data_IF_571617256189
#
_entry.id   IF_571617256189
#
_cell.length_a   1.000
_cell.length_b   1.000
_cell.length_c   1.000
_cell.angle_alpha   90.00
_cell.angle_beta   90.00
_cell.angle_gamma   90.00
#
_symmetry.space_group_name_H-M   'P 1'
#
loop_
_entity.id
_entity.type
_entity.pdbx_description
1 polymer ?
#
# COMPACT_ATOMS: atom_id res chain seq x y z
N UNK A 1 32.09 18.29 -6.36
CA UNK A 1 31.04 18.02 -7.46
C UNK A 1 30.74 16.82 -7.22
N UNK A 2 29.81 15.91 -6.61
CA UNK A 2 29.05 14.80 -6.93
C UNK A 2 28.19 14.64 -8.00
N UNK A 3 28.65 13.75 -8.74
CA UNK A 3 27.68 13.49 -9.99
C UNK A 3 26.58 13.27 -9.59
N UNK A 4 25.05 13.91 -10.31
CA UNK A 4 23.56 13.31 -10.23
C UNK A 4 23.80 12.17 -10.36
N UNK A 5 23.20 11.14 -9.22
CA UNK A 5 22.54 10.06 -9.52
C UNK A 5 22.05 10.00 -10.50
N UNK A 6 21.80 8.67 -11.59
CA UNK A 6 20.58 8.76 -12.37
C UNK A 6 19.25 8.62 -12.13
N UNK A 7 18.65 9.04 -12.18
CA UNK A 7 17.25 8.89 -12.05
C UNK A 7 16.89 7.63 -11.64
N UNK A 8 16.33 6.93 -10.61
CA UNK A 8 16.28 5.53 -10.54
C UNK A 8 15.06 5.19 -11.35
N UNK A 9 15.93 4.25 -12.30
CA UNK A 9 14.63 3.15 -13.23
C UNK A 9 14.12 2.44 -12.51
N UNK A 10 12.83 2.78 -12.64
CA UNK A 10 12.25 1.29 -12.48
C UNK A 10 11.41 0.75 -13.45
N UNK A 11 10.98 -0.73 -13.57
CA UNK A 11 10.96 -1.60 -12.50
C UNK A 11 12.37 -1.93 -11.09
N UNK A 12 13.06 -2.24 -10.23
CA UNK A 12 13.82 -2.30 -9.85
C UNK A 12 13.92 -3.50 -9.44
N UNK A 13 15.15 -4.33 -9.56
CA UNK A 13 14.89 -6.11 -8.95
C UNK A 13 16.27 -5.42 -7.60
N UNK A 14 15.79 -6.45 -6.54
CA UNK A 14 16.51 -6.46 -5.31
C UNK A 14 16.47 -7.69 -4.78
N UNK A 15 16.15 -8.50 -5.78
CA UNK A 15 16.66 -9.62 -5.48
C UNK A 15 16.52 -10.48 -6.49
N UNK A 16 17.57 -11.50 -7.24
CA UNK A 16 17.41 -12.26 -8.47
C UNK A 16 16.51 -13.10 -8.50
N UNK A 17 15.79 -13.25 -9.39
CA UNK A 17 14.79 -13.99 -9.84
C UNK A 17 14.42 -14.98 -11.26
N UNK A 18 14.29 -15.61 -11.54
CA UNK A 18 13.82 -16.49 -13.13
C UNK A 18 12.88 -15.76 -12.54
N UNK A 19 12.51 -15.26 -14.51
CA UNK A 19 10.56 -15.40 -14.54
C UNK A 19 10.08 -16.52 -14.45
N UNK A 20 8.69 -16.75 -14.39
CA UNK A 20 7.76 -17.61 -13.76
C UNK A 20 6.66 -17.35 -14.68
N UNK A 21 6.62 -18.14 -16.09
CA UNK A 21 5.34 -17.85 -16.43
C UNK A 21 4.41 -18.79 -15.90
N UNK A 22 4.82 -19.15 -15.30
CA UNK A 22 3.48 -20.62 -14.15
C UNK A 22 2.98 -19.82 -13.25
N UNK A 23 3.02 -18.56 -12.65
CA UNK A 23 2.70 -17.74 -12.59
C UNK A 23 1.17 -17.36 -12.82
N UNK A 24 0.00 -17.96 -12.08
CA UNK A 24 -1.49 -18.20 -11.94
C UNK A 24 -2.36 -17.04 -11.45
N UNK A 25 -1.92 -16.94 -10.54
CA UNK A 25 -2.69 -16.23 -9.19
C UNK A 25 -1.68 -14.71 -9.05
N UNK A 26 -2.67 -13.51 -9.06
CA UNK A 26 -2.07 -12.05 -8.86
C UNK A 26 -2.49 -11.41 -7.34
N UNK A 27 -2.55 -11.03 -6.37
CA UNK A 27 -2.42 -10.50 -5.59
C UNK A 27 -2.37 -8.94 -5.49
N UNK A 28 -3.27 -7.79 -5.09
CA UNK A 28 -3.00 -7.21 -4.79
C UNK A 28 -3.14 -6.45 -3.82
N UNK A 29 -2.62 -5.56 -2.98
CA UNK A 29 -3.03 -4.50 -1.84
C UNK A 29 -3.86 -4.03 -2.45
N UNK A 30 -4.71 -3.22 -1.96
CA UNK A 30 -5.32 -1.81 -2.33
C UNK A 30 -5.07 -0.58 -2.30
N UNK A 31 -5.08 -0.04 -1.00
CA UNK A 31 -4.49 1.47 -0.58
C UNK A 31 -2.85 1.07 -0.74
N UNK A 32 -2.75 2.70 -0.99
CA UNK A 32 -1.64 2.68 -1.55
C UNK A 32 -0.41 1.93 -2.93
N UNK A 33 -1.73 0.78 -3.59
CA UNK A 33 -0.80 -0.33 -4.49
C UNK A 33 -1.75 0.00 -5.20
N UNK A 34 -3.18 0.03 -5.31
CA UNK A 34 -3.95 0.45 -6.52
C UNK A 34 -5.04 1.80 -6.27
N UNK A 35 -5.53 1.57 -5.22
CA UNK A 35 -5.40 3.24 -4.41
C UNK A 35 -5.03 4.28 -3.90
N UNK A 36 -4.92 5.18 -4.60
CA UNK A 36 -4.70 6.79 -3.75
C UNK A 36 -5.27 6.95 -3.09
N UNK A 37 -6.48 6.74 -2.66
CA UNK A 37 -7.92 7.57 -2.23
C UNK A 37 -7.11 8.20 -0.61
N UNK A 38 -6.06 7.10 -0.23
CA UNK A 38 -5.79 7.86 1.27
C UNK A 38 -3.67 8.16 1.39
N UNK A 39 -4.02 8.67 0.01
CA UNK A 39 -2.83 9.36 0.23
C UNK A 39 -2.64 10.98 1.18
N UNK A 40 -1.43 11.01 1.64
CA UNK A 40 -1.06 12.00 2.97
C UNK A 40 -1.86 11.31 4.34
N UNK A 41 -1.99 9.88 4.39
CA UNK A 41 -2.60 9.61 5.80
C UNK A 41 -1.51 10.18 7.01
N UNK A 42 -0.20 9.95 6.54
CA UNK A 42 0.70 10.15 8.01
C UNK A 42 0.76 11.88 8.38
N UNK A 43 0.55 12.39 7.48
CA UNK A 43 0.35 13.99 8.01
C UNK A 43 -1.30 14.41 8.32
N UNK A 44 -1.80 13.52 8.08
CA UNK A 44 -3.15 14.03 8.99
C UNK A 44 -2.90 13.36 10.20
N UNK A 45 -2.28 12.29 10.65
CA UNK A 45 -2.22 11.43 11.87
C UNK A 45 -1.07 12.73 12.75
N UNK A 46 -0.09 12.81 11.90
CA UNK A 46 0.97 13.47 12.44
C UNK A 46 0.22 15.01 12.75
N UNK A 47 -0.60 15.83 12.23
CA UNK A 47 -1.37 16.81 12.96
C UNK A 47 -2.32 16.60 13.72
N UNK A 48 -3.18 15.75 13.91
CA UNK A 48 -4.03 15.48 15.10
C UNK A 48 -2.89 15.08 16.07
N UNK A 49 -1.68 14.37 16.06
CA UNK A 49 -0.53 14.43 17.15
C UNK A 49 0.01 15.24 17.86
N UNK A 50 0.12 16.51 16.75
CA UNK A 50 0.69 17.95 16.94
C UNK A 50 -0.26 18.66 18.02
N UNK A 51 -1.46 18.31 17.94
CA UNK A 51 -2.42 19.22 18.54
C UNK A 51 -2.36 18.67 20.65
N UNK A 52 -1.82 17.88 20.83
CA UNK A 52 -1.85 16.39 22.21
C UNK A 52 -0.17 17.12 22.39
N UNK A 53 0.82 16.78 21.56
CA UNK A 53 1.74 16.69 21.99
C UNK A 53 2.44 18.23 22.88
N UNK A 54 3.04 17.94 23.92
CA UNK A 54 3.95 18.94 24.51
C UNK A 54 4.96 19.52 23.98
N UNK A 55 4.55 20.97 22.96
CA UNK A 55 5.74 21.51 22.41
C UNK A 55 6.29 22.74 23.53
N UNK A 56 7.45 23.12 23.72
CA UNK A 56 7.80 24.34 24.52
C UNK A 56 8.36 25.47 23.38
N UNK A 57 8.37 26.23 23.65
CA UNK A 57 9.36 27.60 22.65
C UNK A 57 10.62 27.50 22.70
N UNK A 58 11.03 26.45 23.31
CA UNK A 58 12.89 26.53 23.11
C UNK A 58 12.56 25.16 21.66
N UNK A 59 11.88 23.84 21.62
CA UNK A 59 12.16 22.93 21.24
C UNK A 59 12.25 23.36 19.99
N UNK A 60 13.26 22.41 19.23
CA UNK A 60 12.58 22.14 17.79
C UNK A 60 11.08 21.71 17.09
N UNK A 61 10.31 22.87 16.64
CA UNK A 61 8.99 21.74 16.29
C UNK A 61 9.54 20.70 14.97
N UNK A 62 10.57 21.01 14.08
CA UNK A 62 10.65 20.20 12.81
C UNK A 62 11.19 19.11 13.16
N UNK A 63 12.44 18.79 14.11
CA UNK A 63 13.13 17.89 14.75
C UNK A 63 11.45 17.17 15.44
N UNK A 64 10.54 17.41 16.23
CA UNK A 64 9.44 16.84 16.44
C UNK A 64 8.73 16.23 15.48
N UNK A 65 8.37 16.79 14.36
CA UNK A 65 7.52 16.64 13.81
C UNK A 65 8.37 15.06 12.89
N UNK A 66 9.40 15.45 12.34
CA UNK A 66 10.34 14.60 11.47
C UNK A 66 10.47 12.87 12.69
N UNK A 67 10.05 13.35 14.40
CA UNK A 67 10.69 11.83 15.00
C UNK A 67 8.65 11.68 15.44
N UNK A 68 8.13 12.29 14.86
CA UNK A 68 6.85 12.12 15.05
C UNK A 68 6.26 11.25 14.11
N UNK A 69 6.90 11.88 12.55
CA UNK A 69 6.51 10.82 11.44
C UNK A 69 7.02 9.98 11.48
N UNK A 70 8.55 9.72 12.00
CA UNK A 70 9.47 8.48 11.99
C UNK A 70 8.72 7.03 12.75
N UNK A 71 7.55 7.77 14.21
CA UNK A 71 7.35 6.62 15.09
C UNK A 71 5.88 6.27 13.89
N UNK A 72 5.04 7.44 13.28
CA UNK A 72 3.69 6.70 13.06
C UNK A 72 4.10 5.97 11.52
N UNK A 73 5.45 6.29 11.06
CA UNK A 73 5.78 5.08 9.65
C UNK A 73 6.65 3.80 10.03
N UNK A 74 7.06 3.83 11.10
CA UNK A 74 7.52 2.85 11.55
C UNK A 74 6.91 1.38 12.03
N UNK A 75 5.55 1.94 12.80
CA UNK A 75 4.30 1.11 12.84
C UNK A 75 3.39 0.51 11.43
N UNK A 76 3.68 1.23 10.33
CA UNK A 76 2.90 1.08 9.41
C UNK A 76 2.74 -0.54 8.43
N UNK A 77 1.64 -1.13 8.27
CA UNK A 77 1.18 -2.57 8.23
C UNK A 77 0.79 -3.36 9.46
N UNK A 78 0.91 -2.65 11.17
CA UNK A 78 0.15 -3.15 12.08
C UNK A 78 -0.64 -1.98 12.08
N UNK A 79 -2.02 -2.73 12.80
CA UNK A 79 -3.70 -2.13 13.85
C UNK A 79 -2.74 -0.56 14.11
N UNK A 80 -3.93 0.53 13.21
CA UNK A 80 -3.21 1.61 13.77
C UNK A 80 -3.22 2.31 15.22
N UNK A 81 -4.34 1.23 16.15
CA UNK A 81 -4.13 1.61 17.58
C UNK A 81 -2.78 1.44 18.32
N UNK A 82 -1.85 0.56 17.71
CA UNK A 82 -0.27 1.13 18.47
C UNK A 82 0.02 2.10 18.05
N UNK A 83 -0.18 2.43 16.84
CA UNK A 83 0.35 4.44 16.28
C UNK A 83 0.20 5.09 17.60
N UNK A 84 -1.03 5.42 17.86
CA UNK A 84 -1.99 5.71 18.63
C UNK A 84 -1.42 5.39 20.20
N UNK A 85 -1.21 4.10 20.17
CA UNK A 85 -0.36 3.96 21.85
C UNK A 85 0.93 4.49 21.89
N UNK A 86 1.90 4.06 21.01
CA UNK A 86 3.31 4.95 20.89
C UNK A 86 3.14 6.22 21.05
N UNK A 87 2.07 7.16 20.40
CA UNK A 87 2.10 8.13 20.94
C UNK A 87 1.61 8.86 22.20
N UNK A 88 0.59 7.78 22.78
CA UNK A 88 0.34 8.33 24.09
C UNK A 88 1.19 8.30 25.21
N UNK A 89 2.52 7.05 24.90
CA UNK A 89 3.86 6.68 25.89
C UNK A 89 4.73 8.05 25.50
N UNK A 90 4.81 8.04 24.22
CA UNK A 90 6.31 9.42 23.98
C UNK A 90 5.32 10.62 24.31
N UNK A 91 4.32 10.76 24.52
CA UNK A 91 3.51 12.14 24.86
C UNK A 91 3.04 12.42 26.48
N UNK A 92 3.10 10.94 27.61
CA UNK A 92 3.14 11.00 28.57
C UNK A 92 4.25 11.01 29.03
N UNK A 93 5.46 10.42 28.27
CA UNK A 93 7.07 11.13 28.68
C UNK A 93 7.51 12.03 28.60
N UNK A 94 7.19 13.49 27.86
CA UNK A 94 7.49 14.12 27.55
C UNK A 94 6.38 14.87 28.54
N UNK A 95 5.42 15.03 29.47
CA UNK A 95 5.07 15.62 30.63
C UNK A 95 3.57 16.21 29.78
N UNK A 96 3.02 15.33 28.75
CA UNK A 96 2.02 16.34 27.95
C UNK A 96 0.92 15.09 28.71
N UNK A 97 -0.72 15.60 28.17
CA UNK A 97 -1.51 14.70 28.76
C UNK A 97 -2.62 14.46 27.75
N UNK A 98 -2.59 13.26 26.51
CA UNK A 98 -2.42 13.23 25.53
C UNK A 98 -4.24 12.20 25.58
N UNK A 99 -5.26 12.48 24.71
CA UNK A 99 -6.39 11.34 24.72
C UNK A 99 -5.94 10.13 25.28
N UNK A 100 -6.90 9.19 25.16
CA UNK A 100 -6.93 7.33 25.41
C UNK A 100 -6.33 7.31 23.51
N UNK A 101 -5.83 6.22 23.54
CA UNK A 101 -5.41 5.50 22.64
C UNK A 101 -6.44 5.62 21.50
N UNK A 102 -8.37 4.54 22.41
CA UNK A 102 -9.22 4.35 21.66
C UNK A 102 -9.66 6.04 21.00
N UNK A 103 -9.66 6.76 21.76
CA UNK A 103 -9.89 8.20 21.48
C UNK A 103 -9.84 9.07 20.24
N UNK A 104 -8.00 8.81 20.51
CA UNK A 104 -7.37 9.31 19.00
C UNK A 104 -7.67 8.56 17.93
N UNK A 105 -8.18 7.08 17.91
CA UNK A 105 -8.04 6.52 16.72
C UNK A 105 -9.16 6.96 16.11
N UNK A 106 -10.72 6.86 16.73
CA UNK A 106 -11.92 7.55 16.58
C UNK A 106 -11.14 8.96 15.85
N UNK A 107 -10.29 9.95 16.56
CA UNK A 107 -10.49 11.36 15.77
C UNK A 107 -9.58 10.95 14.58
N UNK A 108 -8.56 10.19 14.62
CA UNK A 108 -7.79 10.29 13.50
C UNK A 108 -9.09 9.44 11.99
N UNK A 109 -9.49 8.41 12.18
CA UNK A 109 -10.29 7.66 11.46
C UNK A 109 -11.56 8.61 11.04
N UNK A 110 -12.32 9.84 12.02
CA UNK A 110 -13.07 11.00 11.47
C UNK A 110 -12.41 11.63 10.61
N UNK A 111 -10.91 12.47 10.79
CA UNK A 111 -11.01 13.25 9.99
C UNK A 111 -10.08 12.32 8.56
N UNK A 112 -9.53 11.08 8.54
CA UNK A 112 -9.12 10.54 7.14
C UNK A 112 -10.24 10.42 6.39
N UNK A 113 -11.79 10.07 7.17
CA UNK A 113 -12.79 9.68 6.13
C UNK A 113 -12.90 11.17 5.81
N UNK A 114 -13.05 12.25 6.69
CA UNK A 114 -13.23 13.39 5.98
C UNK A 114 -12.61 13.96 4.43
N UNK A 115 -11.47 13.57 4.56
CA UNK A 115 -10.71 13.33 3.52
C UNK A 115 -10.48 13.02 2.16
N UNK A 116 -11.23 11.44 2.20
CA UNK A 116 -11.72 10.41 1.79
C UNK A 116 -12.95 10.87 1.24
N UNK A 117 -13.72 11.10 1.62
CA UNK A 117 -15.31 11.46 1.23
C UNK A 117 -15.86 12.80 0.60
N UNK A 118 -14.51 13.65 0.50
CA UNK A 118 -13.78 14.83 -0.33
C UNK A 118 -13.56 14.35 -2.08
N UNK A 119 -12.38 13.49 -1.27
CA UNK A 119 -12.00 12.78 -3.26
C UNK A 119 -13.32 11.90 -3.33
N UNK A 120 -13.64 11.15 -2.89
CA UNK A 120 -14.97 10.55 -3.75
C UNK A 120 -15.78 11.82 -4.00
N UNK A 121 -16.52 12.22 -3.54
CA UNK A 121 -17.25 13.60 -3.85
C UNK A 121 -17.28 13.87 -4.81
N UNK A 122 -15.73 14.70 -5.31
CA UNK A 122 -15.00 14.98 -6.46
C UNK A 122 -15.25 14.09 -7.97
N UNK A 123 -14.91 12.59 -7.48
CA UNK A 123 -15.68 11.71 -8.48
C UNK A 123 -16.81 11.65 -8.34
N UNK A 124 -17.84 11.61 -7.90
CA UNK A 124 -19.35 11.35 -7.88
C UNK A 124 -19.45 12.28 -8.57
N UNK A 125 -19.32 13.64 -8.37
CA UNK A 125 -19.71 14.89 -9.22
C UNK A 125 -19.45 15.25 -10.44
N UNK A 126 -18.05 14.34 -10.92
CA UNK A 126 -17.60 14.87 -11.99
C UNK A 126 -16.48 15.64 -11.98
N UNK A 127 -15.91 16.07 -11.11
CA UNK A 127 -14.75 17.65 -10.76
C UNK A 127 -13.51 16.46 -11.43
N UNK A 128 -13.32 15.16 -10.94
CA UNK A 128 -12.03 14.77 -11.19
C UNK A 128 -12.56 13.62 -11.46
N UNK A 129 -11.61 12.92 -12.24
CA UNK A 129 -11.53 11.83 -13.03
C UNK A 129 -11.22 10.81 -12.28
N UNK A 130 -11.79 9.39 -12.13
CA UNK A 130 -11.34 8.12 -11.19
C UNK A 130 -9.49 8.20 -10.99
N UNK A 131 -9.15 7.80 -12.31
CA UNK A 131 -7.73 7.89 -12.64
C UNK A 131 -6.59 8.98 -12.13
N UNK A 132 -7.30 9.83 -10.90
CA UNK A 132 -6.68 11.07 -10.35
C UNK A 132 -6.33 10.25 -8.93
N UNK A 133 -6.98 9.10 -8.25
CA UNK A 133 -7.05 8.51 -7.33
C UNK A 133 -6.97 6.89 -7.84
N UNK A 134 -6.14 6.37 -8.74
CA UNK A 134 -5.67 5.15 -9.08
C UNK A 134 -4.21 5.53 -8.92
N UNK A 135 -3.11 4.79 -8.69
CA UNK A 135 -2.13 4.68 -8.72
C UNK A 135 -1.83 4.64 -9.99
N UNK A 136 -0.65 5.56 -10.37
CA UNK A 136 -0.15 5.94 -11.59
C UNK A 136 -0.28 4.33 -12.70
N UNK A 137 -0.82 4.04 -13.92
CA UNK A 137 -0.42 3.04 -14.55
C UNK A 137 -1.04 1.86 -14.28
N UNK A 138 -1.57 1.92 -13.03
CA UNK A 138 -1.93 0.34 -12.44
C UNK A 138 -3.29 -0.23 -13.26
N UNK A 139 -4.35 0.77 -13.78
CA UNK A 139 -5.44 0.37 -14.67
C UNK A 139 -4.69 -0.13 -15.93
N UNK A 140 -3.69 0.51 -16.45
CA UNK A 140 -2.36 -0.19 -17.52
C UNK A 140 -1.89 -1.64 -16.76
N UNK A 141 -1.49 -1.62 -16.21
CA UNK A 141 -1.07 -3.11 -15.58
C UNK A 141 -2.19 -4.07 -15.90
N UNK A 142 -2.93 -4.13 -14.92
CA UNK A 142 -4.50 -4.45 -14.51
C UNK A 142 -5.43 -5.11 -16.10
N UNK A 143 -5.20 -4.28 -17.13
CA UNK A 143 -5.74 -4.86 -18.87
C UNK A 143 -4.95 -5.51 -18.70
N UNK A 144 -3.69 -5.23 -18.60
CA UNK A 144 -2.26 -6.47 -19.14
C UNK A 144 -2.16 -8.04 -18.91
N UNK A 145 -2.76 -7.56 -17.68
CA UNK A 145 -2.46 -8.74 -16.69
C UNK A 145 -4.24 -9.55 -17.40
N UNK A 146 -5.20 -9.10 -17.21
CA UNK A 146 -6.44 -9.57 -18.12
C UNK A 146 -6.05 -10.44 -19.06
N UNK A 147 -5.41 -9.67 -20.41
CA UNK A 147 -5.39 -10.22 -21.27
C UNK A 147 -4.61 -11.78 -21.12
N UNK A 148 -3.91 -12.00 -19.68
CA UNK A 148 -3.26 -12.95 -19.66
C UNK A 148 -3.85 -13.91 -18.70
N UNK A 149 -4.11 -15.64 -19.06
CA UNK A 149 -4.58 -16.03 -17.76
C UNK A 149 -4.29 -16.60 -16.64
N UNK A 150 -4.56 -15.29 -15.82
CA UNK A 150 -4.13 -14.64 -14.26
C UNK A 150 -5.25 -14.82 -13.94
N UNK A 151 -5.88 -15.34 -12.22
CA UNK A 151 -6.86 -14.68 -11.55
C UNK A 151 -6.09 -13.68 -10.79
N UNK A 152 -6.72 -12.36 -10.73
CA UNK A 152 -6.41 -11.26 -10.25
C UNK A 152 -7.38 -11.40 -8.66
N UNK A 153 -6.88 -10.55 -7.51
CA UNK A 153 -7.23 -10.68 -5.95
C UNK A 153 -6.76 -9.40 -5.89
N UNK A 154 -7.95 -8.45 -5.01
CA UNK A 154 -7.34 -7.53 -3.92
C UNK A 154 -7.79 -8.17 -2.83
N UNK A 155 -6.50 -7.81 -1.52
CA UNK A 155 -6.74 -8.25 -0.03
C UNK A 155 -6.28 -6.80 0.85
N UNK A 156 -7.20 -6.15 1.30
CA UNK A 156 -6.91 -4.71 1.89
C UNK A 156 -7.03 -4.92 3.51
N UNK A 157 -6.62 -4.55 4.44
CA UNK A 157 -7.10 -4.67 5.25
C UNK A 157 -7.63 -3.53 6.01
N UNK A 158 -8.06 -2.91 5.12
CA UNK A 158 -9.83 -1.89 5.00
C UNK A 158 -11.31 -2.60 5.04
N UNK A 159 -11.61 -2.13 5.95
CA UNK A 159 -13.39 -2.78 6.07
C UNK A 159 -13.67 -3.25 4.77
N UNK A 160 -14.26 -4.79 4.29
CA UNK A 160 -14.70 -4.87 3.06
C UNK A 160 -15.47 -3.81 2.04
N UNK A 161 -16.82 -3.45 2.84
CA UNK A 161 -17.78 -2.63 2.37
C UNK A 161 -16.89 -1.48 1.59
N UNK A 162 -16.09 -0.52 2.47
CA UNK A 162 -15.38 0.74 1.53
C UNK A 162 -14.54 0.44 0.42
N UNK A 163 -13.87 -1.43 0.54
CA UNK A 163 -13.26 -1.64 -0.73
C UNK A 163 -13.81 -1.67 -1.47
N UNK A 164 -15.21 -2.37 -1.43
CA UNK A 164 -15.77 -2.73 -2.66
C UNK A 164 -16.55 -1.42 -3.33
N UNK A 165 -16.75 -0.45 -2.18
CA UNK A 165 -17.88 0.53 -2.91
C UNK A 165 -16.44 1.89 -3.81
N UNK A 166 -15.15 1.74 -3.17
CA UNK A 166 -14.14 2.55 -3.66
C UNK A 166 -13.00 1.44 -4.60
N UNK A 167 -13.59 0.51 -4.44
CA UNK A 167 -13.35 0.00 -6.27
C UNK A 167 -14.45 0.31 -7.51
N UNK A 168 -15.61 0.32 -6.81
CA UNK A 168 -16.39 0.47 -8.02
C UNK A 168 -16.30 1.83 -8.51
N UNK A 169 -16.00 2.65 -7.40
CA UNK A 169 -15.62 3.98 -7.66
C UNK A 169 -14.70 4.52 -8.90
N UNK A 170 -13.51 3.75 -8.34
CA UNK A 170 -12.54 3.93 -8.93
C UNK A 170 -12.18 3.40 -10.33
N UNK A 171 -13.34 2.36 -10.97
CA UNK A 171 -13.39 1.48 -12.00
C UNK A 171 -12.26 0.42 -11.99
N UNK A 172 -12.64 -0.18 -10.85
CA UNK A 172 -11.31 -1.48 -10.77
C UNK A 172 -11.75 -2.55 -10.05
N UNK A 173 -13.16 -2.36 -9.74
CA UNK A 173 -13.99 -3.80 -9.22
C UNK A 173 -14.18 -5.14 -10.22
N UNK A 174 -14.40 -4.73 -11.42
CA UNK A 174 -14.76 -5.20 -12.84
C UNK A 174 -13.11 -6.65 -13.50
N UNK A 175 -12.56 -5.80 -12.87
CA UNK A 175 -11.18 -6.73 -13.08
C UNK A 175 -10.74 -7.76 -11.75
N UNK A 176 -11.58 -7.75 -10.64
CA UNK A 176 -11.43 -8.96 -9.90
C UNK A 176 -12.79 -9.70 -9.70
N UNK A 177 -13.99 -9.29 -9.92
CA UNK A 177 -14.90 -9.78 -10.00
C UNK A 177 -15.47 -9.74 -8.42
N UNK A 178 -15.73 -11.16 -7.76
CA UNK A 178 -15.84 -11.47 -6.47
C UNK A 178 -14.45 -12.17 -6.17
N UNK A 179 -13.39 -11.42 -5.94
CA UNK A 179 -12.43 -11.45 -5.83
C UNK A 179 -11.47 -10.36 -4.82
N UNK A 180 -12.74 -9.65 -4.59
CA UNK A 180 -12.14 -8.59 -3.10
C UNK A 180 -12.35 -9.12 -2.28
N UNK A 181 -11.05 -8.79 -1.21
CA UNK A 181 -11.28 -9.10 0.52
C UNK A 181 -10.37 -7.96 1.08
N UNK A 182 -11.51 -7.75 2.25
CA UNK A 182 -11.30 -6.98 3.32
C UNK A 182 -11.54 -7.04 4.43
N UNK A 183 -11.06 -6.81 5.28
CA UNK A 183 -11.61 -6.84 6.78
C UNK A 183 -12.68 -6.66 7.39
N UNK A 184 -13.32 -7.34 7.86
CA UNK A 184 -14.82 -7.67 8.32
C UNK A 184 -14.84 -6.94 9.04
N UNK A 185 -16.30 -6.63 9.69
CA UNK A 185 -16.88 -5.69 10.60
C UNK A 185 -16.48 -6.48 11.98
N UNK A 186 -16.45 -7.81 11.90
CA UNK A 186 -15.80 -7.85 13.07
C UNK A 186 -14.33 -8.78 12.90
N UNK A 187 -12.83 -7.81 13.19
CA UNK A 187 -12.07 -7.85 12.80
C UNK A 187 -10.98 -9.08 13.64
N UNK A 188 -12.28 -9.48 15.02
CA UNK A 188 -11.37 -10.67 15.13
C UNK A 188 -11.17 -11.91 14.75
N UNK A 189 -9.47 -12.35 14.62
CA UNK A 189 -9.21 -13.09 13.58
C UNK A 189 -8.96 -13.19 12.36
N UNK A 190 -9.15 -11.77 11.37
CA UNK A 190 -8.94 -11.63 10.56
C UNK A 190 -7.39 -11.25 10.11
N UNK A 191 -6.69 -11.53 9.03
CA UNK A 191 -5.51 -11.28 8.59
C UNK A 191 -4.95 -11.56 7.55
N UNK A 192 -4.32 -10.48 6.62
CA UNK A 192 -4.03 -10.79 4.89
C UNK A 192 -3.30 -12.32 4.85
N UNK A 193 -2.46 -13.12 5.93
CA UNK A 193 -2.15 -14.40 5.87
C UNK A 193 -3.16 -15.19 5.78
N UNK A 194 -3.91 -15.14 6.66
CA UNK A 194 -5.62 -16.36 6.46
C UNK A 194 -6.02 -16.04 5.07
N UNK A 195 -5.78 -14.97 4.52
CA UNK A 195 -6.53 -14.92 3.27
C UNK A 195 -5.77 -15.67 2.48
N UNK A 196 -4.37 -15.58 2.50
CA UNK A 196 -3.70 -16.49 1.55
C UNK A 196 -3.29 -17.28 1.53
N UNK A 197 -3.15 -18.11 2.97
CA UNK A 197 -3.32 -18.96 3.11
C UNK A 197 -4.63 -19.86 2.28
N UNK A 198 -5.33 -19.46 2.59
CA UNK A 198 -6.81 -19.61 2.13
C UNK A 198 -7.01 -19.76 0.45
N UNK A 199 -6.88 -18.97 -0.55
CA UNK A 199 -6.58 -18.59 -1.52
C UNK A 199 -5.63 -20.09 -2.29
N UNK A 200 -4.21 -20.06 -1.44
CA UNK A 200 -3.73 -21.39 -2.19
C UNK A 200 -4.20 -22.90 -2.52
N UNK A 201 -4.87 -22.70 -0.84
CA UNK A 201 -5.63 -23.88 -0.09
C UNK A 201 -6.53 -24.34 -1.22
N UNK A 202 -8.05 -23.32 -1.48
CA UNK A 202 -8.86 -23.37 -2.13
C UNK A 202 -8.85 -23.64 -3.83
N UNK A 203 -7.61 -23.24 -4.43
CA UNK A 203 -6.72 -22.85 -5.71
C UNK A 203 -6.21 -23.95 -6.08
N UNK A 204 -5.59 -25.19 -5.07
CA UNK A 204 -4.69 -25.64 -5.35
C UNK A 204 -3.37 -25.57 -5.18
N UNK A 205 -3.14 -24.02 -5.80
CA UNK A 205 -1.99 -23.63 -6.03
C UNK A 205 -0.84 -23.96 -5.12
N UNK A 206 0.52 -22.95 -5.87
CA UNK A 206 1.81 -23.66 -4.73
C UNK A 206 2.00 -22.15 -4.87
N UNK A 207 3.37 -21.90 -4.04
CA UNK A 207 3.84 -20.39 -3.59
C UNK A 207 4.52 -19.97 -5.06
N UNK A 208 4.65 -20.86 -5.23
CA UNK A 208 5.45 -20.50 -7.15
C UNK A 208 4.93 -19.74 -7.91
N UNK A 209 3.53 -19.98 -7.78
CA UNK A 209 2.53 -19.74 -9.03
C UNK A 209 1.49 -18.10 -8.83
N UNK A 210 2.30 -17.75 -7.38
CA UNK A 210 1.90 -16.70 -6.66
C UNK A 210 2.73 -15.77 -7.37
N UNK A 211 1.93 -14.51 -7.28
CA UNK A 211 2.70 -13.14 -7.47
C UNK A 211 1.74 -12.17 -6.21
N UNK A 212 2.64 -11.54 -5.59
CA UNK A 212 1.52 -10.12 -4.80
C UNK A 212 2.67 -9.12 -4.83
N UNK A 213 1.51 -7.92 -5.40
CA UNK A 213 2.01 -6.12 -5.25
C UNK A 213 1.75 -5.75 -4.15
N UNK A 214 1.97 -4.76 -3.04
CA UNK A 214 1.83 -3.95 -1.78
C UNK A 214 2.88 -3.02 -1.49
N UNK A 215 2.35 -2.26 -0.70
CA UNK A 215 3.46 -0.93 0.07
C UNK A 215 2.94 -1.39 1.20
N UNK A 216 2.45 -2.56 2.06
CA UNK A 216 2.70 -3.01 2.94
C UNK A 216 3.91 -3.80 3.14
N UNK A 217 4.49 -4.37 4.56
CA UNK A 217 5.77 -5.33 4.81
C UNK A 217 4.67 -6.65 4.81
N UNK A 218 3.78 -6.68 5.28
CA UNK A 218 3.21 -8.18 5.83
C UNK A 218 2.83 -8.94 4.40
N UNK A 219 2.35 -8.39 3.50
CA UNK A 219 1.76 -9.11 2.23
C UNK A 219 3.23 -9.33 1.39
N UNK A 220 4.25 -8.57 1.31
CA UNK A 220 5.60 -8.81 0.90
C UNK A 220 6.19 -9.89 1.22
N UNK A 221 6.33 -9.90 3.18
CA UNK A 221 6.82 -10.73 3.47
C UNK A 221 6.21 -12.03 3.26
N UNK A 222 5.17 -12.38 3.49
CA UNK A 222 4.65 -13.71 3.14
C UNK A 222 4.58 -14.30 2.48
N UNK A 223 4.07 -13.49 0.83
CA UNK A 223 4.29 -13.96 -0.45
C UNK A 223 5.84 -14.83 -0.47
N UNK A 224 6.95 -13.94 0.34
CA UNK A 224 8.08 -14.65 -0.19
C UNK A 224 8.79 -15.94 0.48
N UNK A 225 8.00 -15.89 1.75
CA UNK A 225 7.78 -17.00 2.63
C UNK A 225 7.35 -18.28 2.11
N UNK A 226 6.25 -18.04 1.23
CA UNK A 226 5.63 -18.84 0.72
C UNK A 226 6.72 -19.39 -0.85
N UNK A 227 7.41 -18.96 -1.09
CA UNK A 227 8.22 -19.01 -2.54
C UNK A 227 7.60 -18.23 -3.69
N UNK A 228 6.26 -17.32 -3.22
CA UNK A 228 6.22 -16.33 -4.54
C UNK A 228 7.10 -15.07 -4.94
N UNK A 229 6.70 -14.37 -5.72
CA UNK A 229 7.09 -13.05 -6.61
C UNK A 229 6.58 -11.89 -5.44
N UNK A 230 7.19 -11.65 -4.53
CA UNK A 230 6.86 -10.34 -4.04
C UNK A 230 7.33 -8.83 -4.21
N UNK A 231 6.69 -8.21 -4.96
CA UNK A 231 6.50 -6.69 -5.64
C UNK A 231 6.45 -5.54 -4.55
N UNK A 232 7.23 -4.89 -4.33
CA UNK A 232 6.89 -3.85 -3.20
C UNK A 232 6.15 -2.74 -4.33
N UNK A 233 5.04 -2.21 -4.19
CA UNK A 233 5.09 -0.61 -4.42
C UNK A 233 5.40 0.33 -3.44
N UNK A 234 6.20 1.04 -3.53
CA UNK A 234 6.80 2.02 -3.03
C UNK A 234 6.12 3.50 -3.86
N UNK A 235 4.96 3.43 -4.01
CA UNK A 235 4.01 4.80 -4.17
C UNK A 235 4.52 6.03 -3.58
N UNK A 236 4.07 7.04 -4.24
CA UNK A 236 4.74 8.43 -3.60
C UNK A 236 3.66 9.05 -2.86
N UNK A 237 3.72 9.47 -1.61
CA UNK A 237 2.27 9.82 -1.00
C UNK A 237 1.88 11.39 -1.23
N UNK A 238 3.11 12.19 -1.82
CA UNK A 238 2.72 13.60 -2.43
C UNK A 238 2.00 13.74 -3.79
N UNK A 239 2.73 12.93 -4.26
CA UNK A 239 2.57 13.22 -5.72
C UNK A 239 2.37 11.45 -6.75
N UNK A 240 0.75 11.48 -6.81
CA UNK A 240 0.91 10.08 -7.95
C UNK A 240 1.36 10.67 -9.36
N UNK A 241 2.07 9.16 -9.88
CA UNK A 241 2.55 9.59 -10.76
C UNK A 241 4.24 9.96 -10.98
N UNK A 242 5.14 10.52 -9.77
CA UNK A 242 6.38 11.31 -9.91
C UNK A 242 7.48 10.43 -10.43
N UNK A 243 7.14 8.89 -10.31
CA UNK A 243 8.65 8.04 -10.39
C UNK A 243 9.24 7.66 -9.52
N UNK A 244 9.10 8.45 -8.63
CA UNK A 244 10.02 8.18 -6.95
C UNK A 244 9.48 7.38 -5.97
N UNK A 245 10.22 6.70 -5.58
CA UNK A 245 9.53 5.55 -4.23
C UNK A 245 9.67 6.88 -3.04
N UNK A 246 8.23 6.37 -2.48
CA UNK A 246 8.93 6.85 -1.20
C UNK A 246 9.35 6.02 -0.35
N UNK A 247 10.62 6.85 0.52
CA UNK A 247 11.89 6.46 1.13
C UNK A 247 11.25 5.45 2.19
N UNK A 248 10.72 5.37 3.04
CA UNK A 248 9.91 4.89 3.92
C UNK A 248 9.18 3.18 3.57
N UNK A 249 8.24 3.48 2.87
CA UNK A 249 8.02 2.01 2.11
C UNK A 249 9.28 1.61 0.99
N UNK A 250 10.23 1.98 0.51
CA UNK A 250 11.26 1.22 -0.16
C UNK A 250 12.19 0.60 0.92
N UNK A 251 12.06 1.48 1.71
CA UNK A 251 13.06 0.75 3.05
C UNK A 251 12.40 -0.33 3.47
N UNK A 252 11.02 -0.21 4.13
CA UNK A 252 10.04 -1.40 4.85
C UNK A 252 9.89 -2.52 3.55
N UNK A 253 9.89 -2.59 2.54
CA UNK A 253 9.30 -3.38 1.43
C UNK A 253 10.94 -4.47 1.13
N UNK A 254 11.93 -3.25 1.13
CA UNK A 254 13.40 -4.00 0.96
C UNK A 254 13.67 -5.17 2.04
N UNK A 255 13.48 -4.35 3.44
CA UNK A 255 13.44 -5.47 4.81
C UNK A 255 12.85 -6.59 4.27
N UNK A 256 11.18 -6.47 4.30
CA UNK A 256 10.53 -7.21 4.43
C UNK A 256 10.75 -8.69 3.28
N UNK A 257 11.42 -8.46 2.52
CA UNK A 257 12.08 -9.64 1.52
C UNK A 257 11.69 -9.18 0.22
N UNK A 258 10.62 -7.69 -0.43
CA UNK A 258 10.63 -7.65 -1.99
C UNK A 258 12.20 -7.87 -2.92
N UNK A 259 11.08 -8.93 -4.04
CA UNK A 259 11.87 -9.30 -5.12
C UNK A 259 12.48 -8.24 -6.00
N UNK A 260 11.39 -7.09 -6.75
CA UNK A 260 11.05 -6.26 -7.07
C UNK A 260 10.68 -4.80 -6.58
N UNK A 261 11.63 -3.89 -6.73
CA UNK A 261 10.48 -2.35 -6.36
C UNK A 261 9.99 -1.51 -7.51
N UNK A 262 9.20 -1.24 -7.07
CA UNK A 262 8.16 -0.06 -7.61
C UNK A 262 7.70 1.23 -7.54
N UNK A 263 7.77 2.19 -8.19
CA UNK A 263 7.76 3.37 -7.65
C UNK A 263 6.00 4.13 -8.25
N UNK A 264 6.05 3.40 -9.44
CA UNK A 264 4.35 3.59 -9.63
C UNK A 264 4.15 2.28 -11.22
N UNK A 265 3.10 1.88 -11.89
CA UNK A 265 3.30 1.26 -12.89
C UNK A 265 3.11 1.84 -14.42
N UNK A 266 4.46 3.24 -14.63
CA UNK A 266 4.35 3.60 -15.71
C UNK A 266 5.13 2.79 -17.13
N UNK A 267 5.54 1.22 -16.37
CA UNK A 267 5.78 0.62 -17.66
C UNK A 267 5.42 -0.60 -17.55
N UNK A 268 4.00 -1.00 -17.31
CA UNK A 268 3.68 -2.23 -17.37
C UNK A 268 4.52 -3.74 -18.32
N UNK A 269 4.81 -3.31 -19.41
CA UNK A 269 5.22 -4.09 -20.14
C UNK A 269 6.81 -4.95 -19.25
N UNK A 270 7.81 -3.41 -18.84
CA UNK A 270 8.92 -4.36 -18.98
C UNK A 270 8.68 -4.54 -17.63
N UNK A 271 7.43 -4.49 -16.09
CA UNK A 271 7.34 -4.94 -15.40
C UNK A 271 6.93 -6.66 -15.36
N UNK A 272 6.20 -6.85 -16.38
CA UNK A 272 5.33 -8.07 -16.72
C UNK A 272 6.49 -8.82 -17.39
N UNK A 273 7.46 -8.24 -18.50
CA UNK A 273 8.44 -8.74 -18.84
C UNK A 273 9.31 -9.55 -17.87
N UNK A 274 9.87 -8.95 -16.72
CA UNK A 274 10.96 -9.19 -15.87
C UNK A 274 10.08 -10.46 -14.55
N UNK A 275 8.85 -10.72 -14.76
CA UNK A 275 7.88 -11.10 -13.78
C UNK A 275 7.64 -12.62 -14.73
N UNK A 276 6.88 -12.30 -16.22
CA UNK A 276 6.53 -13.59 -16.80
C UNK A 276 7.51 -13.95 -17.97
N UNK A 277 8.88 -13.04 -18.13
CA UNK A 277 9.52 -13.48 -19.63
C UNK A 277 8.68 -12.97 -20.31
N UNK A 278 9.76 -11.98 -21.20
CA UNK A 278 9.83 -11.70 -22.37
C UNK A 278 8.20 -12.98 -23.33
N UNK A 279 7.49 -12.24 -24.20
CA UNK A 279 7.04 -12.89 -24.97
C UNK A 279 7.86 -13.61 -26.00
N UNK A 280 7.42 -14.83 -26.70
CA UNK A 280 8.13 -15.22 -27.93
C UNK A 280 8.25 -14.48 -28.61
N UNK A 281 9.18 -14.22 -29.14
CA UNK A 281 9.62 -13.17 -31.01
C UNK A 281 8.42 -14.18 -31.57
N UNK A 282 7.31 -13.17 -32.13
CA UNK A 282 6.61 -14.17 -33.27
C UNK A 282 7.68 -13.79 -34.59
N UNK A 283 7.72 -15.26 -34.91
CA UNK A 283 8.38 -15.01 -36.59
C UNK A 283 7.95 -14.98 -37.48
#
# INVERSE_FOLDING_TARGET
MSSPTAPNSYPRLLRPFAPRPQISHVVFDFDGTLSWLRHGWPEIMLNLFLEYFPIRPEDDLEAIKQDLITDILSLNGQPTVFQMRSFVERALAKGGRPPKPEELLVAYQFRLDEVIDERTDRIKDGSAFPDHFVIFGARALLRRLAERDVTLYVLSGTHIDRVLEEADLLQLADFFEDRIFGSPADATGFSKRMVFDRILAEEGIRGDQLLSLGDGPVEIRHTAELGGIAVGVASDEDQNGSGQCDPWKEKQLTEAGAHMMLADYRDPDAILDQIFGAPPEIA
#
